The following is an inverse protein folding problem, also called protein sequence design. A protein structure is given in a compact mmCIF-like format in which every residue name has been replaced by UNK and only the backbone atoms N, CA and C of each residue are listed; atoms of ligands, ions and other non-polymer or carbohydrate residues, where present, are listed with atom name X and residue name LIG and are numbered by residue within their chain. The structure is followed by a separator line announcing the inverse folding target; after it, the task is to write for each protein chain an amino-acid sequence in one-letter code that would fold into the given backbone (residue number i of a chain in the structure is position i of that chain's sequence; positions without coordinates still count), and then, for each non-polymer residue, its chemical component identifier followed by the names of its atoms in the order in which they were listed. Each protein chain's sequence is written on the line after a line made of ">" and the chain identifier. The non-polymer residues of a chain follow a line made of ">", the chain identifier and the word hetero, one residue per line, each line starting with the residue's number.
data_IF_702574796520
#
_entry.id   IF_702574796520
#
_cell.length_a   1.000
_cell.length_b   1.000
_cell.length_c   1.000
_cell.angle_alpha   90.00
_cell.angle_beta   90.00
_cell.angle_gamma   90.00
#
_symmetry.space_group_name_H-M   'P 1'
#
loop_
_entity.id
_entity.type
_entity.pdbx_description
1 polymer ?
#
# COMPACT_ATOMS: atom_id res chain seq x y z
N UNK A 1 -126.95 96.58 -33.21
CA UNK A 1 -126.41 94.79 -33.27
C UNK A 1 -125.45 94.12 -33.05
N UNK A 2 -125.46 93.26 -32.67
CA UNK A 2 -124.08 92.42 -32.00
C UNK A 2 -122.83 92.08 -33.20
N UNK A 3 -121.67 91.84 -32.61
CA UNK A 3 -120.24 91.07 -32.51
C UNK A 3 -120.44 90.30 -34.09
N UNK A 4 -118.92 90.35 -34.45
CA UNK A 4 -118.20 88.78 -34.23
C UNK A 4 -116.69 89.47 -34.00
N UNK A 5 -115.83 90.00 -33.27
CA UNK A 5 -114.49 90.21 -33.11
C UNK A 5 -114.00 89.59 -31.88
N UNK A 6 -114.77 89.80 -30.68
CA UNK A 6 -114.38 88.77 -29.28
C UNK A 6 -113.79 86.97 -29.72
N UNK A 7 -114.33 86.66 -30.84
CA UNK A 7 -114.37 85.20 -31.00
C UNK A 7 -112.35 85.24 -31.78
N UNK A 8 -112.07 85.46 -32.05
CA UNK A 8 -110.70 85.63 -33.10
C UNK A 8 -109.67 86.12 -32.23
N UNK A 9 -110.05 87.00 -31.20
CA UNK A 9 -108.44 87.19 -30.48
C UNK A 9 -108.80 86.28 -29.07
N UNK A 10 -109.60 85.84 -29.24
CA UNK A 10 -110.06 84.24 -27.82
C UNK A 10 -109.10 83.27 -28.30
N UNK A 11 -109.17 83.21 -30.13
CA UNK A 11 -108.97 81.77 -30.75
C UNK A 11 -107.45 81.82 -30.74
N UNK A 12 -106.89 83.16 -31.19
CA UNK A 12 -105.27 83.62 -30.85
C UNK A 12 -104.75 83.24 -29.60
N UNK A 13 -105.42 83.93 -28.69
CA UNK A 13 -105.11 83.66 -27.17
C UNK A 13 -104.97 81.76 -26.62
N UNK A 14 -106.42 81.27 -27.20
CA UNK A 14 -106.42 80.07 -26.71
C UNK A 14 -104.76 78.98 -27.69
N UNK A 15 -104.62 79.68 -29.17
CA UNK A 15 -103.35 78.92 -29.80
C UNK A 15 -102.60 79.14 -28.87
N UNK A 16 -102.32 80.30 -28.71
CA UNK A 16 -100.79 80.54 -27.51
C UNK A 16 -100.72 79.81 -26.77
N UNK A 17 -101.50 79.82 -25.82
CA UNK A 17 -101.86 79.23 -24.09
C UNK A 17 -101.42 77.70 -24.71
N UNK A 18 -102.16 76.91 -26.32
CA UNK A 18 -101.61 75.50 -26.58
C UNK A 18 -100.41 75.46 -26.60
N UNK A 19 -99.63 76.55 -27.39
CA UNK A 19 -98.49 76.28 -27.68
C UNK A 19 -97.55 76.28 -26.38
N UNK A 20 -97.86 77.19 -25.77
CA UNK A 20 -97.07 77.46 -24.47
C UNK A 20 -97.50 75.97 -23.25
N UNK A 21 -98.75 75.18 -23.29
CA UNK A 21 -98.83 74.02 -23.12
C UNK A 21 -98.05 73.37 -23.37
N UNK A 22 -98.07 73.23 -24.83
CA UNK A 22 -97.27 72.31 -25.38
C UNK A 22 -95.83 72.18 -25.30
N UNK A 23 -94.99 73.33 -25.10
CA UNK A 23 -93.64 73.45 -25.06
C UNK A 23 -93.49 72.88 -23.50
N UNK A 24 -94.16 73.41 -22.21
CA UNK A 24 -94.22 72.94 -21.04
C UNK A 24 -94.02 71.69 -20.68
N UNK A 25 -95.49 70.85 -21.63
CA UNK A 25 -94.95 69.44 -21.68
C UNK A 25 -93.97 68.71 -22.70
N UNK A 26 -93.49 69.61 -23.52
CA UNK A 26 -92.13 69.24 -24.28
C UNK A 26 -90.94 69.39 -22.74
N UNK A 27 -90.88 70.29 -22.24
CA UNK A 27 -89.76 70.44 -21.40
C UNK A 27 -90.03 69.76 -20.22
N UNK A 28 -91.25 69.39 -20.17
CA UNK A 28 -91.26 68.62 -18.65
C UNK A 28 -91.10 67.17 -19.08
N UNK A 29 -91.19 66.56 -20.22
CA UNK A 29 -91.18 65.28 -20.96
C UNK A 29 -89.26 65.25 -21.17
N UNK A 30 -88.47 66.59 -21.64
CA UNK A 30 -86.98 65.85 -21.64
C UNK A 30 -86.24 66.44 -20.60
N UNK A 31 -87.31 66.84 -19.43
CA UNK A 31 -86.52 66.98 -18.23
C UNK A 31 -86.47 65.37 -17.47
N UNK A 32 -87.75 64.84 -17.35
CA UNK A 32 -87.98 63.20 -17.04
C UNK A 32 -87.11 62.55 -17.85
N UNK A 33 -87.39 62.41 -19.34
CA UNK A 33 -86.32 61.30 -19.76
C UNK A 33 -84.86 61.88 -19.89
N UNK A 34 -84.73 63.17 -19.66
CA UNK A 34 -82.96 63.22 -19.28
C UNK A 34 -82.80 62.83 -18.07
N UNK A 35 -83.37 63.20 -16.62
CA UNK A 35 -83.18 62.57 -15.45
C UNK A 35 -83.07 60.73 -15.42
N UNK A 36 -83.97 60.07 -16.06
CA UNK A 36 -84.15 58.84 -16.60
C UNK A 36 -82.68 58.01 -17.21
N UNK A 37 -82.03 58.75 -18.25
CA UNK A 37 -81.42 58.92 -18.66
C UNK A 37 -79.86 58.63 -17.78
N UNK A 38 -79.79 59.62 -17.06
CA UNK A 38 -78.82 59.86 -16.27
C UNK A 38 -78.50 59.32 -14.77
N UNK A 39 -80.21 58.78 -14.13
CA UNK A 39 -79.60 57.87 -13.12
C UNK A 39 -79.66 56.42 -14.05
N UNK A 40 -80.04 56.38 -15.15
CA UNK A 40 -79.82 54.79 -15.71
C UNK A 40 -77.99 54.58 -15.89
N UNK A 41 -77.38 55.96 -16.37
CA UNK A 41 -76.28 56.06 -16.93
C UNK A 41 -75.16 55.97 -15.40
N UNK A 42 -75.82 56.40 -14.69
CA UNK A 42 -75.28 56.64 -13.32
C UNK A 42 -75.56 55.04 -12.60
N UNK A 43 -76.44 54.54 -12.60
CA UNK A 43 -76.18 53.15 -12.14
C UNK A 43 -75.60 52.13 -12.45
N UNK A 44 -75.68 52.05 -13.80
CA UNK A 44 -74.61 51.22 -14.94
C UNK A 44 -73.29 51.52 -14.43
N UNK A 45 -72.50 53.00 -14.40
CA UNK A 45 -71.32 53.35 -14.13
C UNK A 45 -70.97 52.84 -12.84
N UNK A 46 -72.04 52.65 -11.54
CA UNK A 46 -71.79 52.41 -10.58
C UNK A 46 -71.40 50.32 -10.17
N UNK A 47 -72.46 49.82 -11.07
CA UNK A 47 -72.42 48.40 -11.22
C UNK A 47 -71.36 48.48 -11.75
N UNK A 48 -70.75 48.90 -12.73
CA UNK A 48 -69.36 48.40 -13.74
C UNK A 48 -68.56 49.05 -12.87
N UNK A 49 -67.87 49.75 -11.96
CA UNK A 49 -67.10 50.21 -10.98
C UNK A 49 -67.24 48.88 -10.00
N UNK A 50 -68.13 48.84 -9.23
CA UNK A 50 -68.46 47.57 -8.21
C UNK A 50 -67.87 46.34 -8.80
N UNK A 51 -68.59 45.59 -9.89
CA UNK A 51 -67.43 44.49 -10.49
C UNK A 51 -66.25 44.42 -10.95
N UNK A 52 -65.82 45.96 -11.17
CA UNK A 52 -64.31 45.75 -11.64
C UNK A 52 -63.73 45.36 -10.08
N UNK A 53 -64.22 46.15 -9.12
CA UNK A 53 -63.26 46.07 -7.45
C UNK A 53 -63.71 44.73 -7.12
N UNK A 54 -64.19 44.12 -7.54
CA UNK A 54 -65.16 42.73 -6.84
C UNK A 54 -63.99 41.55 -7.66
N UNK A 55 -64.18 42.05 -9.14
CA UNK A 55 -62.59 41.02 -9.94
C UNK A 55 -61.11 41.68 -9.28
N UNK A 56 -61.25 42.68 -8.59
CA UNK A 56 -59.66 42.88 -8.22
C UNK A 56 -59.62 42.48 -7.43
N UNK A 57 -60.58 42.49 -6.10
CA UNK A 57 -60.27 41.44 -5.15
C UNK A 57 -60.51 40.09 -5.19
N UNK A 58 -60.64 39.70 -6.20
CA UNK A 58 -60.60 37.75 -6.46
C UNK A 58 -59.51 37.70 -7.05
N UNK A 59 -58.79 38.80 -8.06
CA UNK A 59 -57.49 38.24 -8.70
C UNK A 59 -56.52 38.43 -7.85
N UNK A 60 -56.82 39.71 -6.43
CA UNK A 60 -55.92 39.83 -5.26
C UNK A 60 -55.61 39.04 -4.62
N UNK A 61 -56.56 38.22 -4.00
CA UNK A 61 -57.04 36.96 -3.12
C UNK A 61 -56.62 35.67 -3.41
N UNK A 62 -57.03 35.60 -4.86
CA UNK A 62 -56.32 34.19 -5.73
C UNK A 62 -54.47 34.25 -5.68
N UNK A 63 -54.04 35.22 -5.94
CA UNK A 63 -52.91 35.70 -6.03
C UNK A 63 -52.09 35.28 -5.09
N UNK A 64 -53.00 36.22 -3.74
CA UNK A 64 -52.10 36.10 -2.64
C UNK A 64 -52.15 34.30 -1.65
N UNK A 65 -53.02 33.83 -2.09
CA UNK A 65 -53.75 32.33 -1.61
C UNK A 65 -52.40 31.46 -2.27
N UNK A 66 -52.07 31.79 -3.84
CA UNK A 66 -51.23 31.02 -4.70
C UNK A 66 -50.06 31.26 -3.90
N UNK A 67 -49.30 32.60 -3.91
CA UNK A 67 -47.78 32.87 -3.52
C UNK A 67 -47.75 32.29 -2.26
N UNK A 68 -48.68 32.72 -1.23
CA UNK A 68 -48.71 31.93 0.03
C UNK A 68 -48.47 30.77 0.64
N UNK A 69 -49.07 29.64 -0.85
CA UNK A 69 -49.30 28.43 -0.45
C UNK A 69 -47.70 27.69 -1.07
N UNK A 70 -47.14 28.67 -2.25
CA UNK A 70 -46.22 28.18 -2.73
C UNK A 70 -44.79 28.33 -1.78
N UNK A 71 -45.10 29.43 -1.18
CA UNK A 71 -44.27 29.89 -0.19
C UNK A 71 -44.03 29.10 1.24
N UNK A 72 -44.85 28.68 1.64
CA UNK A 72 -45.34 27.45 2.42
C UNK A 72 -45.24 25.99 2.47
N UNK A 73 -45.49 26.07 0.91
CA UNK A 73 -45.04 24.73 0.53
C UNK A 73 -43.52 24.47 0.58
N UNK A 74 -42.81 25.63 -0.10
CA UNK A 74 -41.24 25.65 0.00
C UNK A 74 -40.46 24.94 0.99
N UNK A 75 -41.22 26.40 2.37
CA UNK A 75 -40.41 25.91 3.71
C UNK A 75 -40.69 24.69 4.07
N UNK A 76 -42.26 24.15 3.70
CA UNK A 76 -41.92 22.34 4.06
C UNK A 76 -41.37 21.82 3.74
N UNK A 77 -40.77 21.84 2.24
CA UNK A 77 -39.63 20.52 1.37
C UNK A 77 -38.46 20.91 2.81
N UNK A 78 -38.03 22.35 2.46
CA UNK A 78 -36.37 22.40 2.78
C UNK A 78 -36.43 22.08 4.68
N UNK A 79 -37.63 22.29 5.29
CA UNK A 79 -38.05 21.38 6.71
C UNK A 79 -37.69 20.17 6.61
N UNK A 80 -38.82 19.45 5.61
CA UNK A 80 -38.38 17.95 5.65
C UNK A 80 -37.07 17.48 5.31
N UNK A 81 -36.51 18.21 4.32
CA UNK A 81 -34.92 18.15 3.61
C UNK A 81 -33.82 17.98 4.79
N UNK A 82 -34.02 18.75 5.37
CA UNK A 82 -33.14 18.76 6.60
C UNK A 82 -33.20 17.87 7.91
N UNK A 83 -34.44 17.92 8.44
CA UNK A 83 -34.33 17.10 8.84
C UNK A 83 -34.14 15.45 8.44
N UNK A 84 -34.50 15.29 7.14
CA UNK A 84 -34.68 13.75 6.81
C UNK A 84 -32.51 13.69 6.43
N UNK A 85 -32.03 14.36 6.06
CA UNK A 85 -30.29 14.72 6.08
C UNK A 85 -29.64 14.66 7.64
N UNK A 86 -30.47 15.35 8.39
CA UNK A 86 -30.04 14.99 9.38
C UNK A 86 -29.81 13.14 10.19
N UNK A 87 -31.33 12.98 10.35
CA UNK A 87 -31.56 11.83 10.10
C UNK A 87 -30.84 10.47 9.61
N UNK A 88 -30.50 11.25 8.42
CA UNK A 88 -29.37 10.01 8.19
C UNK A 88 -28.38 9.80 8.41
N UNK A 89 -27.89 11.27 8.70
CA UNK A 89 -26.55 11.08 8.82
C UNK A 89 -26.15 11.08 10.82
N UNK A 90 -27.29 11.21 11.44
CA UNK A 90 -26.89 10.87 12.64
C UNK A 90 -27.52 8.85 12.47
N UNK A 91 -28.24 8.57 11.69
CA UNK A 91 -28.45 6.83 11.73
C UNK A 91 -27.05 6.59 10.75
N UNK A 92 -26.44 6.80 10.34
CA UNK A 92 -25.26 6.45 9.47
C UNK A 92 -23.81 6.37 10.49
N UNK A 93 -23.69 7.82 11.16
CA UNK A 93 -23.24 7.79 12.71
C UNK A 93 -22.91 6.88 13.65
N UNK A 94 -23.99 6.31 13.66
CA UNK A 94 -24.94 5.07 14.74
C UNK A 94 -24.07 3.99 14.14
N UNK A 95 -24.56 4.10 12.77
CA UNK A 95 -23.95 2.70 12.25
C UNK A 95 -22.56 2.10 12.13
N UNK A 96 -21.78 3.30 12.04
CA UNK A 96 -20.25 3.20 12.15
C UNK A 96 -19.69 2.66 13.46
N UNK A 97 -20.50 3.82 14.68
CA UNK A 97 -20.05 3.79 15.68
C UNK A 97 -19.86 2.08 16.22
N UNK A 98 -21.31 1.65 16.00
CA UNK A 98 -21.89 0.15 16.08
C UNK A 98 -20.74 -0.87 15.88
N UNK A 99 -20.13 -0.39 14.47
CA UNK A 99 -19.25 -1.53 13.45
C UNK A 99 -18.28 -1.26 14.24
N UNK A 100 -17.56 -0.39 14.65
CA UNK A 100 -16.15 -0.15 15.24
C UNK A 100 -16.10 -0.87 16.52
N UNK A 101 -17.39 -0.42 16.77
CA UNK A 101 -17.33 -1.37 18.60
C UNK A 101 -17.40 -2.80 19.01
N UNK A 102 -17.88 -3.14 17.89
CA UNK A 102 -18.20 -4.77 17.72
C UNK A 102 -16.98 -5.01 17.17
N UNK A 103 -16.32 -4.36 16.00
CA UNK A 103 -14.93 -5.07 15.39
C UNK A 103 -13.87 -4.74 17.18
N UNK A 104 -13.60 -4.10 17.48
CA UNK A 104 -12.65 -4.03 19.23
C UNK A 104 -13.36 -4.89 20.04
N UNK A 105 -14.53 -5.31 20.36
CA UNK A 105 -15.32 -6.25 21.07
C UNK A 105 -14.68 -7.35 20.55
N UNK A 106 -14.64 -7.60 18.84
CA UNK A 106 -14.17 -9.14 18.52
C UNK A 106 -12.76 -9.43 18.81
N UNK A 107 -12.30 -8.43 18.49
CA UNK A 107 -10.68 -8.08 18.35
C UNK A 107 -9.93 -8.53 19.88
N UNK A 108 -10.32 -7.74 20.96
CA UNK A 108 -10.14 -8.23 22.30
C UNK A 108 -10.60 -9.54 22.81
N UNK A 109 -11.95 -10.52 22.47
CA UNK A 109 -12.17 -11.54 22.43
C UNK A 109 -10.92 -12.08 21.86
N UNK A 110 -10.99 -12.24 20.94
CA UNK A 110 -9.61 -12.99 20.29
C UNK A 110 -8.12 -13.18 20.57
N UNK A 111 -7.87 -11.82 21.32
CA UNK A 111 -6.40 -11.71 22.01
C UNK A 111 -6.99 -12.45 23.40
N UNK A 112 -7.73 -12.12 24.25
CA UNK A 112 -8.24 -12.85 25.28
C UNK A 112 -8.25 -14.87 25.19
N UNK A 113 -9.17 -14.80 24.25
CA UNK A 113 -9.17 -16.11 23.59
C UNK A 113 -7.69 -17.02 23.44
N UNK A 114 -7.25 -16.54 22.50
CA UNK A 114 -5.94 -16.52 22.00
C UNK A 114 -4.76 -16.93 23.45
N UNK A 115 -4.74 -15.82 24.61
CA UNK A 115 -3.73 -15.93 25.43
C UNK A 115 -4.48 -16.72 26.56
N UNK A 116 -6.05 -17.16 26.56
CA UNK A 116 -6.17 -18.24 27.62
C UNK A 116 -5.62 -19.46 27.01
N UNK A 117 -5.73 -19.90 25.66
CA UNK A 117 -5.12 -21.12 24.86
C UNK A 117 -4.14 -21.37 25.14
N UNK A 118 -3.28 -20.15 25.05
CA UNK A 118 -1.62 -20.16 25.00
C UNK A 118 -1.06 -21.04 26.75
N UNK A 119 -2.36 -20.94 27.79
CA UNK A 119 -2.14 -21.32 28.95
C UNK A 119 -2.88 -22.45 29.16
N UNK A 120 -3.53 -22.92 28.13
CA UNK A 120 -4.02 -24.30 28.39
C UNK A 120 -3.16 -25.30 27.98
N UNK A 121 -2.33 -24.72 26.95
CA UNK A 121 -1.45 -25.71 26.10
C UNK A 121 -0.51 -25.87 26.75
N UNK A 122 0.42 -24.93 27.71
CA UNK A 122 1.31 -24.88 28.69
C UNK A 122 0.97 -25.77 29.95
N UNK A 123 -0.60 -25.84 30.52
CA UNK A 123 -0.63 -26.54 31.69
C UNK A 123 -0.57 -28.20 30.95
N UNK A 124 -1.35 -28.02 29.92
CA UNK A 124 -1.41 -29.46 29.28
C UNK A 124 -0.22 -30.25 29.08
N UNK A 125 0.76 -29.50 28.38
CA UNK A 125 2.08 -29.85 28.55
C UNK A 125 3.02 -30.06 29.81
N UNK A 126 3.05 -29.59 30.70
CA UNK A 126 3.47 -29.88 32.46
C UNK A 126 2.27 -31.28 32.40
N UNK A 127 1.00 -31.32 32.48
CA UNK A 127 0.34 -31.87 33.29
C UNK A 127 0.60 -33.61 32.60
N UNK A 128 1.19 -33.48 31.07
CA UNK A 128 1.71 -34.60 30.01
C UNK A 128 3.36 -35.37 30.86
N UNK A 129 4.16 -33.67 31.22
CA UNK A 129 5.36 -34.33 31.53
C UNK A 129 5.48 -34.65 32.99
N UNK A 130 4.26 -34.32 33.78
CA UNK A 130 4.40 -34.91 35.41
C UNK A 130 3.89 -36.30 35.06
N UNK A 131 2.86 -36.97 34.26
CA UNK A 131 2.22 -38.20 34.17
C UNK A 131 3.11 -38.97 33.24
N UNK A 132 4.12 -38.47 32.60
CA UNK A 132 5.22 -39.50 32.07
C UNK A 132 6.24 -39.77 33.03
N UNK A 133 6.85 -39.11 34.49
CA UNK A 133 7.68 -39.08 35.31
C UNK A 133 6.56 -40.12 36.14
N UNK A 134 5.58 -40.10 36.38
CA UNK A 134 4.80 -40.82 37.23
C UNK A 134 4.43 -42.17 36.83
N UNK A 135 4.30 -42.47 35.54
CA UNK A 135 4.32 -43.59 34.71
C UNK A 135 5.89 -44.24 35.35
N UNK A 136 7.45 -43.78 34.85
CA UNK A 136 7.78 -44.34 35.04
C UNK A 136 8.36 -44.52 36.28
N UNK A 137 8.24 -43.67 37.86
CA UNK A 137 8.28 -44.03 39.08
C UNK A 137 7.57 -45.38 39.27
N UNK A 138 6.15 -45.44 38.66
CA UNK A 138 5.42 -46.39 38.57
C UNK A 138 6.33 -47.96 38.49
N UNK A 139 7.37 -47.64 36.97
CA UNK A 139 7.63 -48.48 36.33
C UNK A 139 9.32 -48.68 36.62
N UNK A 140 9.50 -47.92 37.49
CA UNK A 140 11.23 -47.90 38.14
C UNK A 140 11.78 -49.23 38.90
N UNK A 141 12.96 -49.07 38.68
CA UNK A 141 13.06 -50.85 39.68
C UNK A 141 13.39 -50.40 40.60
N UNK A 142 13.46 -49.40 40.91
CA UNK A 142 13.62 -48.92 42.89
C UNK A 142 12.32 -49.17 43.40
N UNK A 143 11.34 -48.86 42.71
CA UNK A 143 9.39 -49.13 43.14
C UNK A 143 9.48 -50.26 43.31
N UNK A 144 10.20 -51.57 42.59
CA UNK A 144 9.81 -52.86 42.47
C UNK A 144 10.61 -53.62 43.22
N UNK A 145 11.74 -52.89 43.87
CA UNK A 145 13.01 -53.40 44.65
C UNK A 145 11.97 -52.97 46.15
N UNK A 146 11.24 -51.98 46.44
CA UNK A 146 10.95 -51.16 47.46
C UNK A 146 9.81 -52.29 47.83
N UNK A 147 8.78 -52.80 46.90
CA UNK A 147 7.85 -53.46 46.46
C UNK A 147 8.15 -55.08 47.58
N UNK A 148 9.05 -55.21 46.71
CA UNK A 148 10.21 -56.40 47.24
C UNK A 148 10.27 -57.06 48.75
N UNK A 149 11.12 -55.43 48.83
CA UNK A 149 11.84 -55.41 50.75
C UNK A 149 10.78 -55.19 51.52
N UNK A 150 9.38 -54.56 51.02
CA UNK A 150 7.86 -54.35 52.26
C UNK A 150 7.52 -56.08 52.30
N UNK A 151 7.54 -56.98 51.07
CA UNK A 151 6.98 -58.02 50.90
C UNK A 151 7.89 -58.85 52.07
N UNK A 152 9.10 -58.81 51.84
CA UNK A 152 10.21 -59.80 52.34
C UNK A 152 10.14 -59.66 53.74
N UNK A 153 10.38 -58.32 54.33
CA UNK A 153 10.71 -57.87 55.53
C UNK A 153 9.45 -57.03 56.54
N UNK A 154 8.47 -56.97 55.65
CA UNK A 154 7.13 -56.09 55.93
C UNK A 154 6.94 -54.43 56.00
N UNK A 155 5.65 -54.03 56.27
CA UNK A 155 5.90 -52.48 56.08
C UNK A 155 6.59 -51.77 57.13
N UNK A 156 7.44 -50.53 56.48
CA UNK A 156 7.91 -50.52 58.04
C UNK A 156 6.93 -49.13 58.37
N UNK A 157 5.36 -49.19 58.13
CA UNK A 157 4.62 -48.22 58.52
C UNK A 157 3.96 -46.86 57.57
N UNK A 158 3.12 -46.61 57.80
CA UNK A 158 2.70 -45.41 56.50
C UNK A 158 3.55 -44.38 56.24
N UNK A 159 3.73 -43.82 57.48
CA UNK A 159 4.98 -42.17 57.29
C UNK A 159 6.24 -42.71 56.52
N UNK A 160 6.79 -43.83 56.92
CA UNK A 160 8.06 -44.37 56.22
C UNK A 160 7.89 -44.77 54.92
N UNK A 161 6.66 -44.99 54.93
CA UNK A 161 6.48 -45.78 53.03
C UNK A 161 6.44 -44.57 52.41
N UNK A 162 5.63 -43.39 52.80
CA UNK A 162 5.16 -42.52 52.11
C UNK A 162 7.08 -41.12 51.89
N UNK A 163 7.38 -41.27 52.79
CA UNK A 163 9.01 -40.62 52.66
C UNK A 163 9.45 -41.75 52.04
N UNK A 164 9.73 -42.80 52.04
CA UNK A 164 10.95 -43.69 50.96
C UNK A 164 10.28 -43.62 49.77
N UNK A 165 8.53 -43.51 49.21
CA UNK A 165 8.04 -42.98 47.96
C UNK A 165 8.36 -41.18 47.36
N UNK A 166 8.69 -40.44 48.61
CA UNK A 166 8.80 -39.14 48.14
C UNK A 166 10.41 -39.10 47.75
N UNK A 167 11.71 -40.26 48.55
CA UNK A 167 13.40 -39.70 47.92
C UNK A 167 13.07 -40.41 46.76
N UNK A 168 12.50 -41.93 46.49
CA UNK A 168 12.16 -42.01 44.83
C UNK A 168 11.94 -41.81 44.04
N UNK A 169 11.34 -40.99 44.22
CA UNK A 169 10.43 -39.70 43.44
C UNK A 169 11.74 -38.56 42.73
N UNK A 170 12.36 -38.23 44.18
CA UNK A 170 13.84 -37.35 44.21
C UNK A 170 15.04 -37.81 43.21
N UNK A 171 14.76 -39.56 43.84
CA UNK A 171 16.09 -40.39 42.64
C UNK A 171 15.98 -40.34 41.63
N UNK A 172 14.88 -40.55 40.98
CA UNK A 172 14.54 -40.60 39.70
C UNK A 172 14.25 -39.48 38.82
N UNK A 173 14.14 -38.25 39.46
CA UNK A 173 14.46 -36.94 39.14
C UNK A 173 15.61 -36.48 38.98
N UNK A 174 16.39 -37.25 39.88
CA UNK A 174 18.21 -36.86 39.67
C UNK A 174 18.99 -37.80 38.73
N UNK A 175 18.39 -39.13 38.31
CA UNK A 175 18.60 -40.11 37.79
C UNK A 175 18.28 -39.42 36.04
N UNK A 176 17.51 -38.90 35.96
CA UNK A 176 16.89 -38.40 34.51
C UNK A 176 18.19 -36.71 34.07
N UNK A 177 17.83 -36.38 35.43
CA UNK A 177 19.19 -35.21 34.92
C UNK A 177 20.35 -36.05 34.73
N UNK A 178 20.95 -37.02 35.40
CA UNK A 178 22.31 -37.86 34.80
C UNK A 178 22.18 -38.45 33.32
N UNK A 179 21.29 -38.79 33.08
CA UNK A 179 20.97 -39.26 31.86
C UNK A 179 20.70 -38.18 30.73
N UNK A 180 20.25 -37.03 31.27
CA UNK A 180 20.31 -35.64 29.87
C UNK A 180 21.79 -35.29 30.15
N UNK A 181 22.35 -35.03 31.07
CA UNK A 181 23.86 -34.62 31.21
C UNK A 181 24.58 -35.21 29.98
N UNK A 182 24.72 -37.24 30.39
CA UNK A 182 25.31 -37.87 29.84
C UNK A 182 25.32 -37.76 28.04
N UNK A 183 23.70 -37.61 27.91
CA UNK A 183 23.56 -37.79 26.10
C UNK A 183 24.06 -36.62 25.54
N UNK A 184 24.21 -35.35 26.40
CA UNK A 184 24.63 -33.73 25.69
C UNK A 184 26.30 -34.01 25.87
N UNK A 185 27.12 -34.86 27.01
CA UNK A 185 28.09 -35.47 27.23
C UNK A 185 28.50 -36.05 25.49
N UNK A 186 27.60 -37.40 24.96
CA UNK A 186 28.63 -37.83 24.06
C UNK A 186 28.57 -37.08 22.62
N UNK A 187 26.91 -36.05 22.72
CA UNK A 187 27.01 -34.78 21.64
C UNK A 187 28.38 -33.83 21.60
N UNK A 188 28.71 -33.77 22.58
CA UNK A 188 29.96 -32.68 22.68
C UNK A 188 31.40 -33.62 22.52
N UNK A 189 31.24 -35.16 22.77
CA UNK A 189 32.16 -36.03 22.19
C UNK A 189 32.53 -35.64 20.53
N UNK A 190 31.37 -36.30 19.97
CA UNK A 190 31.30 -36.66 18.61
C UNK A 190 31.80 -35.28 18.10
N UNK A 191 31.49 -34.26 18.37
CA UNK A 191 31.58 -32.38 18.17
C UNK A 191 33.22 -32.81 18.01
N UNK A 192 33.50 -32.83 18.99
CA UNK A 192 35.05 -32.98 19.44
C UNK A 192 35.92 -33.31 18.48
N UNK A 193 35.63 -35.05 17.99
CA UNK A 193 35.91 -35.63 16.71
C UNK A 193 35.73 -35.39 15.67
N UNK A 194 34.99 -34.27 15.46
CA UNK A 194 34.63 -34.14 13.94
C UNK A 194 35.38 -32.58 14.04
N UNK A 195 35.78 -31.67 15.20
CA UNK A 195 36.79 -30.82 15.23
C UNK A 195 38.21 -31.26 14.73
N UNK A 196 38.95 -32.38 15.16
CA UNK A 196 39.93 -32.92 15.59
C UNK A 196 40.37 -33.25 13.55
N UNK A 197 38.67 -33.94 12.97
CA UNK A 197 38.88 -34.52 11.29
C UNK A 197 39.01 -33.07 10.45
N UNK A 198 38.59 -32.09 11.06
CA UNK A 198 38.12 -31.06 10.13
C UNK A 198 39.84 -30.24 10.24
N UNK A 199 40.51 -30.04 11.82
CA UNK A 199 41.92 -29.68 11.94
C UNK A 199 42.96 -30.64 11.04
N UNK A 200 42.94 -31.54 10.76
CA UNK A 200 43.88 -32.84 10.10
C UNK A 200 43.37 -32.19 8.49
N UNK A 201 42.16 -32.22 7.61
CA UNK A 201 41.47 -31.65 6.45
C UNK A 201 42.38 -30.29 6.21
N UNK A 202 42.58 -29.33 7.45
CA UNK A 202 43.51 -28.12 7.51
C UNK A 202 44.42 -28.00 7.41
N UNK A 203 44.83 -28.62 8.32
CA UNK A 203 46.54 -29.04 7.88
C UNK A 203 47.23 -29.86 6.35
N UNK A 204 45.98 -30.67 5.84
CA UNK A 204 46.54 -31.58 4.46
C UNK A 204 46.69 -30.02 3.80
N UNK A 205 45.31 -29.42 3.83
CA UNK A 205 45.22 -28.39 2.80
C UNK A 205 46.18 -26.89 2.68
N UNK A 206 46.60 -26.49 4.10
CA UNK A 206 47.74 -26.03 3.81
C UNK A 206 49.19 -26.66 3.43
N UNK A 207 49.23 -27.86 3.90
CA UNK A 207 50.36 -28.29 3.06
C UNK A 207 50.70 -28.80 1.67
N UNK A 208 49.39 -28.49 0.98
CA UNK A 208 49.29 -28.75 -0.74
C UNK A 208 49.24 -27.44 -1.06
N UNK A 209 48.48 -26.31 -0.33
CA UNK A 209 48.54 -25.16 -0.58
C UNK A 209 50.52 -24.54 -1.21
N UNK A 210 51.08 -25.03 0.04
CA UNK A 210 52.71 -25.02 0.39
C UNK A 210 53.38 -25.79 -0.65
N UNK A 211 53.22 -26.76 -1.17
CA UNK A 211 53.68 -27.58 -2.31
C UNK A 211 53.01 -26.87 -3.89
N UNK A 212 51.76 -26.57 -3.97
CA UNK A 212 51.73 -25.69 -4.86
C UNK A 212 52.44 -24.46 -5.37
N UNK A 213 52.70 -23.52 -3.94
CA UNK A 213 53.30 -22.23 -4.08
C UNK A 213 54.88 -22.55 -4.57
N UNK A 214 55.64 -23.48 -3.93
CA UNK A 214 56.82 -23.96 -4.57
C UNK A 214 57.13 -24.18 -5.66
N UNK A 215 56.05 -24.62 -6.22
CA UNK A 215 56.13 -25.40 -7.65
C UNK A 215 56.10 -23.86 -8.29
N UNK A 216 55.14 -22.95 -8.25
CA UNK A 216 54.63 -22.06 -9.11
C UNK A 216 55.75 -20.73 -8.67
N UNK A 217 56.66 -20.76 -7.21
CA UNK A 217 57.99 -20.22 -7.62
C UNK A 217 58.88 -20.84 -8.64
N UNK A 218 59.31 -22.04 -8.82
CA UNK A 218 59.84 -22.92 -9.50
C UNK A 218 59.66 -22.51 -10.92
N UNK A 219 58.20 -22.40 -11.20
CA UNK A 219 58.26 -22.10 -12.61
C UNK A 219 58.14 -20.57 -13.14
N UNK A 220 58.14 -19.89 -11.84
CA UNK A 220 58.38 -18.13 -11.75
C UNK A 220 59.97 -18.45 -12.53
N UNK A 221 60.95 -19.15 -11.66
CA UNK A 221 62.37 -18.78 -12.26
C UNK A 221 62.77 -19.69 -13.17
N UNK A 222 62.09 -20.60 -14.01
CA UNK A 222 62.22 -21.01 -15.80
C UNK A 222 61.67 -19.93 -16.32
N UNK A 223 60.64 -19.56 -16.07
CA UNK A 223 59.77 -17.91 -17.16
C UNK A 223 61.01 -16.59 -17.57
N UNK A 224 62.01 -16.58 -16.40
CA UNK A 224 62.33 -15.63 -15.74
C UNK A 224 64.13 -15.71 -16.47
N UNK A 225 64.49 -17.07 -16.61
CA UNK A 225 65.67 -17.32 -17.03
C UNK A 225 65.49 -18.02 -18.85
N UNK A 226 64.31 -18.08 -19.10
CA UNK A 226 64.23 -18.19 -20.72
C UNK A 226 63.51 -16.90 -21.38
N UNK A 227 63.10 -16.28 -20.57
CA UNK A 227 63.16 -14.91 -21.06
C UNK A 227 64.41 -14.23 -21.00
N UNK A 228 65.21 -14.38 -20.09
CA UNK A 228 66.90 -13.81 -19.93
C UNK A 228 67.62 -14.38 -21.41
N UNK A 229 67.37 -15.68 -21.49
CA UNK A 229 67.81 -16.33 -22.89
C UNK A 229 67.34 -15.64 -24.14
N UNK A 230 66.23 -15.68 -23.70
CA UNK A 230 64.84 -15.00 -25.36
C UNK A 230 65.66 -13.48 -25.77
N UNK A 231 65.85 -12.38 -24.31
CA UNK A 231 66.66 -11.46 -25.27
C UNK A 231 67.93 -11.47 -25.59
N UNK A 232 68.87 -12.19 -24.86
CA UNK A 232 70.70 -12.67 -25.61
C UNK A 232 70.16 -13.35 -27.20
N UNK A 233 69.41 -14.23 -27.41
CA UNK A 233 69.29 -14.46 -28.81
C UNK A 233 69.27 -13.35 -29.44
N UNK A 234 67.92 -12.95 -29.12
CA UNK A 234 67.14 -11.63 -29.62
C UNK A 234 68.71 -10.37 -30.52
N UNK A 235 69.27 -10.53 -29.36
CA UNK A 235 70.48 -9.29 -29.18
C UNK A 235 71.21 -9.49 -30.21
N UNK A 236 71.61 -11.26 -30.16
CA UNK A 236 72.85 -11.83 -30.97
C UNK A 236 72.12 -11.93 -32.74
N UNK A 237 71.25 -12.18 -32.96
CA UNK A 237 70.39 -12.01 -33.99
C UNK A 237 70.13 -10.74 -34.44
N UNK A 238 70.20 -9.48 -33.89
CA UNK A 238 70.26 -7.93 -34.47
C UNK A 238 71.79 -7.77 -34.36
N UNK A 239 72.73 -8.37 -33.71
CA UNK A 239 74.07 -7.85 -34.36
C UNK A 239 74.32 -8.27 -35.71
N UNK A 240 73.86 -10.03 -35.90
CA UNK A 240 74.29 -10.56 -36.90
C UNK A 240 73.91 -10.27 -38.10
N UNK A 241 72.65 -9.86 -37.90
CA UNK A 241 71.50 -9.12 -39.34
C UNK A 241 72.34 -7.78 -39.64
N UNK A 242 72.62 -7.03 -38.79
CA UNK A 242 73.27 -6.04 -38.92
C UNK A 242 74.94 -6.24 -39.70
N UNK A 243 75.95 -7.07 -39.20
CA UNK A 243 77.18 -7.34 -39.98
C UNK A 243 76.94 -8.10 -41.36
N UNK A 244 75.30 -9.32 -41.63
CA UNK A 244 75.23 -9.24 -42.88
C UNK A 244 74.83 -7.98 -43.47
N UNK A 245 74.01 -7.12 -43.40
CA UNK A 245 73.85 -6.13 -43.82
C UNK A 245 74.96 -5.47 -44.09
N UNK A 246 76.09 -4.89 -43.69
CA UNK A 246 77.18 -4.67 -43.99
C UNK A 246 78.06 -5.17 -44.64
N UNK A 247 78.22 -6.36 -44.79
CA UNK A 247 78.57 -7.53 -45.58
C UNK A 247 78.44 -7.28 -47.25
N UNK A 248 76.49 -7.14 -46.83
CA UNK A 248 76.10 -7.23 -48.26
C UNK A 248 76.46 -5.84 -48.76
N UNK A 249 76.33 -4.84 -48.24
CA UNK A 249 76.67 -3.29 -48.37
C UNK A 249 78.21 -3.40 -49.08
N UNK A 250 79.35 -3.89 -48.69
CA UNK A 250 80.84 -3.85 -48.74
C UNK A 250 80.76 -5.29 -50.24
N UNK A 251 79.98 -5.97 -50.16
CA UNK A 251 79.82 -6.98 -51.37
C UNK A 251 79.12 -6.04 -52.46
N UNK A 252 77.95 -5.51 -52.66
CA UNK A 252 77.67 -4.83 -53.42
C UNK A 252 78.90 -3.28 -53.58
N UNK A 253 79.52 -2.80 -53.06
CA UNK A 253 80.26 -2.08 -53.53
C UNK A 253 81.39 -2.42 -54.42
N UNK A 254 81.87 -3.60 -53.56
CA UNK A 254 83.07 -4.45 -54.46
C UNK A 254 82.64 -5.16 -55.91
N UNK A 255 81.15 -5.45 -55.92
CA UNK A 255 80.56 -5.82 -57.30
C UNK A 255 80.28 -4.27 -58.26
N UNK A 256 80.13 -3.38 -57.72
CA UNK A 256 79.96 -2.19 -58.43
C UNK A 256 81.96 -1.73 -58.59
N UNK A 257 82.49 -1.29 -58.09
CA UNK A 257 83.97 -1.54 -58.18
C UNK A 257 84.34 -2.40 -59.40
N UNK A 258 83.98 -4.03 -59.32
CA UNK A 258 84.13 -4.66 -60.17
C UNK A 258 83.74 -4.44 -61.57
N UNK A 259 82.62 -3.90 -61.88
CA UNK A 259 81.28 -3.26 -62.92
C UNK A 259 81.99 -2.59 -63.74
N UNK A 260 82.53 -1.45 -62.54
CA UNK A 260 82.97 -0.31 -63.05
C UNK A 260 84.79 -0.03 -63.90
N UNK A 261 85.19 -0.91 -63.26
CA UNK A 261 86.99 -1.65 -63.83
C UNK A 261 88.48 -0.79 -62.73
N UNK A 262 87.61 -0.38 -61.57
CA UNK A 262 88.79 -0.23 -60.52
C UNK A 262 89.77 -1.39 -59.64
N UNK A 263 90.66 -1.39 -60.36
CA UNK A 263 91.95 -2.52 -59.93
C UNK A 263 91.81 -3.31 -58.61
N UNK A 264 92.38 -4.14 -58.41
CA UNK A 264 92.25 -4.95 -57.78
C UNK A 264 94.11 -4.92 -56.78
N UNK A 265 94.34 -4.80 -55.57
CA UNK A 265 95.40 -4.96 -54.93
C UNK A 265 95.77 -6.46 -54.69
N UNK A 266 97.05 -6.97 -54.93
CA UNK A 266 97.48 -8.64 -54.94
C UNK A 266 97.15 -8.70 -53.28
N UNK A 267 96.40 -9.67 -53.25
CA UNK A 267 96.62 -10.49 -51.69
C UNK A 267 98.31 -11.44 -51.74
N UNK A 268 98.93 -10.64 -51.21
CA UNK A 268 99.79 -11.51 -50.39
C UNK A 268 99.51 -12.90 -49.33
N UNK A 269 99.83 -14.00 -49.70
CA UNK A 269 99.76 -15.06 -48.43
C UNK A 269 100.68 -15.10 -47.48
N UNK A 270 100.25 -14.55 -46.18
CA UNK A 270 101.41 -14.90 -45.17
C UNK A 270 100.61 -16.25 -44.28
N UNK A 271 101.18 -17.06 -43.60
CA UNK A 271 101.36 -18.58 -42.99
C UNK A 271 100.36 -18.45 -41.71
N UNK A 272 99.37 -19.48 -41.72
CA UNK A 272 98.11 -19.75 -40.34
C UNK A 272 99.82 -19.98 -39.67
N UNK A 273 99.99 -20.03 -38.32
CA UNK A 273 99.80 -20.74 -37.01
C UNK A 273 98.60 -21.30 -36.39
N UNK A 274 98.73 -22.69 -35.95
CA UNK A 274 97.03 -23.23 -35.80
C UNK A 274 97.53 -23.15 -34.23
N UNK A 275 96.49 -22.83 -33.41
CA UNK A 275 96.48 -23.24 -32.05
C UNK A 275 95.40 -23.37 -31.37
N UNK A 276 94.78 -24.81 -31.03
CA UNK A 276 94.00 -25.29 -30.37
C UNK A 276 92.83 -24.09 -28.99
N UNK A 277 91.70 -24.47 -29.20
CA UNK A 277 90.85 -24.37 -28.45
C UNK A 277 90.42 -25.95 -28.37
N UNK A 278 89.30 -26.37 -27.19
CA UNK A 278 88.75 -25.61 -26.26
C UNK A 278 88.87 -26.41 -24.32
N UNK A 279 88.22 -26.19 -23.81
CA UNK A 279 88.04 -26.17 -22.43
C UNK A 279 86.67 -25.21 -22.28
#
# INVERSE_FOLDING_TARGET
>A
MSLPDQCLQKDAGLALEKLKEQHEWELESLRETLKGTWTSEREELLKAHQEAIERLVEEITAKIKTETSVELNASFDDKIKCITEEHTNKTEELQKLHSQEKKTLTDNFKETEASLQGKVDVLTAELQVFNELKQRVKESVLTRDLQRNIKDHGSPGSFWEQELNSLLFVIEMKNERIQNFSKKLLQMEALAEKNLSLEDQVKNLLQQNEDLRLRMEKHQTLIQELSREHTRLQESLEKESLLSQRLNQEKEELLYRLVNGDSLPTFHVSPITPELSPR
#
